data_IF_617883028475
#
_entry.id   IF_617883028475
#
_cell.length_a   1.000
_cell.length_b   1.000
_cell.length_c   1.000
_cell.angle_alpha   90.00
_cell.angle_beta   90.00
_cell.angle_gamma   90.00
#
_symmetry.space_group_name_H-M   'P 1'
#
loop_
_entity.id
_entity.type
_entity.pdbx_description
1 polymer ?
#
# COMPACT_ATOMS: atom_id res chain seq x y z
N UNK A 1 10.85 -20.73 -18.14
CA UNK A 1 11.67 -20.10 -17.73
C UNK A 1 10.96 -18.57 -16.58
N UNK A 2 10.03 -18.55 -17.40
CA UNK A 2 8.77 -17.59 -16.54
C UNK A 2 7.89 -18.49 -15.35
N UNK A 3 7.92 -19.62 -15.36
CA UNK A 3 7.59 -20.85 -14.83
C UNK A 3 8.26 -20.77 -13.78
N UNK A 4 9.43 -20.41 -13.65
CA UNK A 4 10.42 -20.78 -12.12
C UNK A 4 9.95 -19.77 -11.12
N UNK A 5 9.55 -18.84 -11.91
CA UNK A 5 9.59 -16.82 -11.63
C UNK A 5 8.47 -16.85 -10.70
N UNK A 6 7.47 -17.62 -10.94
CA UNK A 6 6.26 -17.30 -11.25
C UNK A 6 5.55 -18.50 -9.63
N UNK A 7 6.41 -19.62 -10.14
CA UNK A 7 6.32 -20.38 -8.61
C UNK A 7 7.20 -19.93 -7.42
N UNK A 8 8.44 -19.80 -7.25
CA UNK A 8 9.26 -18.51 -6.62
C UNK A 8 8.60 -16.85 -5.91
N UNK A 9 7.94 -16.44 -6.47
CA UNK A 9 7.16 -15.22 -6.69
C UNK A 9 6.23 -14.65 -5.25
N UNK A 10 5.74 -15.40 -4.95
CA UNK A 10 5.34 -15.49 -3.34
C UNK A 10 6.37 -16.17 -2.40
N UNK A 11 6.81 -17.13 -2.42
CA UNK A 11 8.40 -17.47 -1.18
C UNK A 11 8.90 -15.96 -1.31
N UNK A 12 9.29 -15.26 -2.20
CA UNK A 12 10.00 -14.62 -2.27
C UNK A 12 9.90 -13.05 -2.08
N UNK A 13 8.54 -12.56 -2.00
CA UNK A 13 8.04 -11.66 -1.75
C UNK A 13 7.28 -11.70 0.26
N UNK A 14 7.31 -12.83 0.29
CA UNK A 14 6.77 -12.80 1.80
C UNK A 14 8.31 -13.47 2.82
N UNK A 15 9.80 -13.42 2.19
CA UNK A 15 10.82 -13.38 2.15
C UNK A 15 11.36 -12.21 2.69
N UNK A 16 11.09 -11.16 1.39
CA UNK A 16 11.64 -9.84 1.42
C UNK A 16 10.83 -8.78 2.66
N UNK A 17 9.18 -9.37 2.81
CA UNK A 17 8.26 -8.49 3.48
C UNK A 17 9.22 -9.28 5.41
N UNK A 18 9.54 -10.66 5.53
CA UNK A 18 9.93 -11.16 7.12
C UNK A 18 11.38 -10.14 7.43
N UNK A 19 12.19 -10.13 5.64
CA UNK A 19 13.48 -9.50 6.05
C UNK A 19 13.25 -8.14 6.37
N UNK A 20 12.55 -7.24 5.63
CA UNK A 20 12.08 -5.86 5.87
C UNK A 20 11.72 -5.10 7.51
N UNK A 21 10.51 -6.22 7.65
CA UNK A 21 10.03 -6.19 9.49
C UNK A 21 11.40 -6.84 10.28
N UNK A 22 12.01 -7.33 10.36
CA UNK A 22 13.02 -7.89 11.36
C UNK A 22 14.32 -6.26 11.37
N UNK A 23 14.35 -6.25 9.92
CA UNK A 23 15.45 -4.62 10.28
C UNK A 23 14.81 -3.77 10.46
N UNK A 24 13.84 -3.32 9.70
CA UNK A 24 13.21 -2.32 10.70
C UNK A 24 12.74 -2.15 12.33
N UNK A 25 12.75 -3.47 12.96
CA UNK A 25 12.71 -3.72 14.23
C UNK A 25 14.05 -3.69 14.97
N UNK A 26 15.12 -4.37 14.42
CA UNK A 26 16.19 -4.49 14.40
C UNK A 26 17.53 -3.15 14.78
N UNK A 27 16.96 -2.24 13.68
CA UNK A 27 17.66 -0.98 13.64
C UNK A 27 16.74 -0.09 13.14
N UNK A 28 16.15 0.55 14.53
CA UNK A 28 15.30 2.03 14.56
C UNK A 28 15.71 2.93 14.61
N UNK A 29 17.12 3.60 14.54
CA UNK A 29 18.12 4.37 14.50
C UNK A 29 18.64 4.22 12.98
N UNK A 30 17.98 3.64 11.96
CA UNK A 30 18.47 3.48 10.94
C UNK A 30 16.90 4.47 9.60
N UNK A 31 16.03 4.22 10.72
CA UNK A 31 14.76 4.64 10.08
C UNK A 31 14.58 5.98 9.59
N UNK A 32 15.26 6.84 9.58
CA UNK A 32 15.89 8.28 9.13
C UNK A 32 16.34 8.12 7.98
N UNK A 33 16.65 7.63 7.24
CA UNK A 33 17.94 7.71 6.47
C UNK A 33 16.99 6.56 5.66
N UNK A 34 16.17 5.84 5.92
CA UNK A 34 14.88 4.71 5.16
C UNK A 34 14.10 5.68 4.64
N UNK A 35 13.63 6.81 5.42
CA UNK A 35 12.42 7.72 5.16
C UNK A 35 13.02 8.58 4.13
N UNK A 36 14.23 9.29 3.85
CA UNK A 36 14.85 9.62 3.04
C UNK A 36 14.33 8.88 1.94
N UNK A 37 14.58 7.86 1.34
CA UNK A 37 15.02 6.83 0.37
C UNK A 37 13.67 6.88 0.11
N UNK A 38 12.87 6.82 0.77
CA UNK A 38 11.08 6.32 0.36
C UNK A 38 10.58 7.54 -0.96
N UNK A 39 11.10 9.11 -0.74
CA UNK A 39 10.67 9.48 -1.94
C UNK A 39 10.68 9.27 -3.52
N UNK A 40 12.19 9.07 -3.16
CA UNK A 40 12.85 9.12 -4.42
C UNK A 40 12.41 7.44 -5.26
N UNK A 41 12.20 6.45 -4.59
CA UNK A 41 11.82 5.09 -4.52
C UNK A 41 10.12 5.40 -4.83
N UNK A 42 9.57 5.93 -4.51
CA UNK A 42 8.22 6.31 -5.03
C UNK A 42 8.73 7.12 -6.46
N UNK A 43 8.86 8.08 -6.41
CA UNK A 43 9.35 9.05 -7.90
C UNK A 43 9.60 7.64 -8.91
N UNK A 44 10.54 7.21 -8.83
CA UNK A 44 11.16 6.00 -9.57
C UNK A 44 9.69 5.02 -9.64
N UNK A 45 9.65 4.60 -9.12
CA UNK A 45 8.15 3.69 -9.51
C UNK A 45 6.61 4.46 -9.55
N UNK A 46 6.33 5.40 -9.72
CA UNK A 46 5.53 6.00 -10.34
C UNK A 46 6.16 6.56 -12.09
N UNK A 47 6.90 6.82 -12.03
CA UNK A 47 7.78 7.40 -13.42
C UNK A 47 7.74 6.14 -13.94
N UNK A 48 8.59 4.55 -13.61
CA UNK A 48 8.04 2.94 -14.24
C UNK A 48 6.64 3.10 -14.51
N UNK A 49 5.85 3.06 -13.59
CA UNK A 49 4.24 2.84 -13.86
C UNK A 49 3.74 3.69 -15.23
N UNK A 50 3.94 5.10 -15.07
CA UNK A 50 3.45 5.32 -16.12
C UNK A 50 4.12 5.52 -17.71
N UNK A 51 5.27 5.08 -17.50
CA UNK A 51 5.85 3.96 -18.84
C UNK A 51 5.29 3.02 -18.98
N UNK A 52 5.00 2.29 -17.90
CA UNK A 52 3.89 0.64 -18.42
C UNK A 52 3.10 1.23 -18.86
N UNK A 53 2.05 2.41 -18.28
CA UNK A 53 0.88 2.60 -18.96
C UNK A 53 0.60 3.10 -20.30
N UNK A 54 0.05 2.49 -21.40
CA UNK A 54 0.18 2.50 -22.86
C UNK A 54 0.00 4.41 -22.82
N UNK A 55 0.05 5.39 -22.95
CA UNK A 55 -0.08 6.83 -22.58
C UNK A 55 -1.20 6.95 -24.05
N UNK A 56 -0.93 6.58 -25.47
CA UNK A 56 -1.63 6.54 -26.36
C UNK A 56 -2.89 6.14 -26.25
N UNK A 57 -3.34 5.38 -25.29
CA UNK A 57 -4.36 4.47 -25.12
C UNK A 57 -5.30 4.77 -23.96
N UNK A 58 -4.56 5.86 -23.21
CA UNK A 58 -5.06 6.67 -22.02
C UNK A 58 -6.18 7.51 -22.56
N UNK A 59 -6.22 8.46 -23.27
CA UNK A 59 -7.53 9.15 -24.17
C UNK A 59 -8.29 8.34 -24.50
N UNK A 60 -8.63 7.47 -24.97
CA UNK A 60 -9.70 6.52 -25.71
C UNK A 60 -10.14 6.28 -24.58
N UNK A 61 -9.73 5.30 -23.43
CA UNK A 61 -9.82 5.13 -21.87
C UNK A 61 -10.70 6.18 -20.99
N UNK A 62 -10.61 7.29 -21.21
CA UNK A 62 -11.06 7.97 -20.23
C UNK A 62 -12.60 8.39 -21.27
N UNK A 63 -12.45 8.71 -22.47
CA UNK A 63 -13.68 8.77 -23.27
C UNK A 63 -15.02 7.85 -22.90
N UNK A 64 -14.35 6.42 -22.16
CA UNK A 64 -15.38 5.57 -21.82
C UNK A 64 -16.17 6.14 -20.14
N UNK A 65 -17.02 7.05 -20.12
CA UNK A 65 -17.83 7.14 -19.17
C UNK A 65 -18.34 6.03 -17.75
N UNK A 66 -18.12 4.72 -18.76
CA UNK A 66 -18.99 3.62 -17.75
C UNK A 66 -17.94 3.21 -17.21
N UNK A 67 -16.14 3.00 -17.89
CA UNK A 67 -15.17 2.63 -17.22
C UNK A 67 -14.86 3.45 -16.36
N UNK A 68 -14.88 4.92 -16.13
CA UNK A 68 -14.49 6.04 -15.52
C UNK A 68 -15.19 5.64 -13.87
N UNK A 69 -16.23 5.49 -14.12
CA UNK A 69 -17.33 5.61 -13.33
C UNK A 69 -17.21 4.34 -12.23
N UNK A 70 -16.66 3.33 -13.07
CA UNK A 70 -16.24 1.76 -12.57
C UNK A 70 -15.24 2.25 -11.68
N UNK A 71 -14.27 2.76 -11.98
CA UNK A 71 -12.80 3.08 -11.23
C UNK A 71 -13.40 3.70 -10.01
N UNK A 72 -14.20 4.78 -10.18
CA UNK A 72 -14.89 5.80 -9.07
C UNK A 72 -15.39 4.63 -8.32
N UNK A 73 -16.04 3.91 -8.91
CA UNK A 73 -16.83 3.83 -7.06
C UNK A 73 -15.89 2.30 -6.93
N UNK A 74 -15.40 1.67 -7.62
CA UNK A 74 -14.22 0.64 -6.88
C UNK A 74 -13.45 1.65 -6.05
N UNK A 75 -12.54 2.69 -6.39
CA UNK A 75 -11.89 2.81 -5.49
C UNK A 75 -12.04 3.78 -4.58
N UNK A 76 -13.38 4.83 -4.36
CA UNK A 76 -13.60 5.35 -3.68
C UNK A 76 -14.79 4.79 -2.56
N UNK A 77 -15.97 4.29 -2.96
CA UNK A 77 -16.90 3.47 -2.64
C UNK A 77 -16.44 2.03 -2.26
N UNK A 78 -16.06 0.77 -3.12
CA UNK A 78 -16.31 0.07 -2.39
C UNK A 78 -15.14 -0.36 -1.43
N UNK A 79 -13.71 -0.11 -1.80
CA UNK A 79 -12.49 -0.33 -1.37
C UNK A 79 -12.84 0.35 0.26
N UNK A 80 -13.47 1.62 0.18
CA UNK A 80 -13.13 2.07 1.60
C UNK A 80 -14.29 1.63 2.47
N UNK A 81 -15.88 1.16 1.81
CA UNK A 81 -16.27 0.20 2.45
C UNK A 81 -15.66 -0.73 2.72
N UNK A 82 -15.37 -1.90 2.12
CA UNK A 82 -14.36 -3.01 2.74
C UNK A 82 -13.23 -2.35 3.67
N UNK A 83 -12.72 -1.52 3.63
CA UNK A 83 -11.65 -1.24 4.77
C UNK A 83 -12.59 -0.81 5.77
N UNK A 84 -13.98 -0.36 5.94
CA UNK A 84 -14.80 0.09 6.86
C UNK A 84 -15.35 -1.17 7.77
N UNK A 85 -15.45 -1.92 7.00
CA UNK A 85 -16.14 -3.24 7.53
C UNK A 85 -15.20 -3.90 7.72
N UNK A 86 -13.80 -4.26 7.28
CA UNK A 86 -12.91 -5.06 8.14
C UNK A 86 -12.14 -4.34 9.57
N UNK A 87 -11.94 -2.98 9.57
CA UNK A 87 -11.54 -2.33 10.73
C UNK A 87 -12.56 -2.23 11.78
N UNK A 88 -14.18 -1.87 11.27
CA UNK A 88 -14.76 -1.58 12.57
C UNK A 88 -15.62 -3.73 12.95
N UNK A 89 -15.38 -4.34 12.08
CA UNK A 89 -15.67 -5.83 12.81
C UNK A 89 -14.66 -6.40 13.67
N UNK A 90 -13.41 -6.08 13.49
CA UNK A 90 -12.19 -5.88 14.19
C UNK A 90 -12.23 -5.71 15.98
N UNK A 91 -12.90 -4.25 15.34
CA UNK A 91 -12.94 -3.24 16.99
C UNK A 91 -14.11 -3.75 17.64
N UNK A 92 -15.13 -4.30 16.78
CA UNK A 92 -15.93 -4.46 17.24
C UNK A 92 -16.18 -6.28 18.26
N UNK A 93 -14.68 -7.04 17.71
CA UNK A 93 -14.46 -7.82 18.39
C UNK A 93 -13.90 -7.53 19.54
N UNK A 94 -13.18 -7.12 19.92
CA UNK A 94 -12.65 -6.36 21.52
C UNK A 94 -13.22 -4.75 22.14
N UNK A 95 -14.74 -5.07 22.89
CA UNK A 95 -14.81 -3.66 23.31
C UNK A 95 -14.24 -3.90 24.64
N UNK A 96 -12.85 -3.05 24.59
CA UNK A 96 -12.18 -3.40 25.80
C UNK A 96 -10.71 -3.11 26.27
N UNK A 97 -10.14 -2.31 24.85
CA UNK A 97 -8.83 -1.40 25.01
C UNK A 97 -9.35 0.25 24.91
N UNK A 98 -9.42 0.02 26.62
CA UNK A 98 -9.04 1.69 26.78
C UNK A 98 -7.63 2.10 26.37
N UNK A 99 -7.46 2.47 25.85
CA UNK A 99 -6.24 3.69 25.19
C UNK A 99 -5.86 4.49 26.50
N UNK A 100 -4.92 4.41 27.17
CA UNK A 100 -4.42 5.17 27.96
C UNK A 100 -4.03 6.99 27.01
N UNK A 101 -4.67 7.93 26.90
CA UNK A 101 -4.12 8.86 26.39
C UNK A 101 -2.40 9.25 26.66
N UNK A 102 -1.82 8.91 25.64
CA UNK A 102 -0.84 9.15 25.74
C UNK A 102 -0.17 11.09 25.70
N UNK A 103 0.27 11.31 26.67
CA UNK A 103 -0.04 12.90 26.91
C UNK A 103 1.46 13.36 26.03
N UNK A 104 1.02 14.25 25.00
CA UNK A 104 1.70 14.57 23.95
C UNK A 104 2.31 15.76 24.97
N UNK A 105 3.91 15.16 24.76
CA UNK A 105 4.74 16.29 25.75
C UNK A 105 5.18 17.20 24.58
N UNK A 106 4.45 18.58 24.80
CA UNK A 106 4.59 19.81 24.14
C UNK A 106 6.11 19.56 24.44
N UNK A 107 7.14 20.38 22.88
CA UNK A 107 8.16 20.79 23.11
C UNK A 107 8.36 21.73 21.94
#
# INVERSE_FOLDING_TARGET
MLDWWERWQIPLYLAALVLGALIGLAAPATAPAFEVAINPVLMALLYATFLSVPLTKVGQALRDGRFLAGLTVLNFLIVPVVVYLLSRSWSTCCPGHGLPAVPVRGR
#
